data_IF_569762452300
#
_entry.id   IF_569762452300
#
_cell.length_a   1.000
_cell.length_b   1.000
_cell.length_c   1.000
_cell.angle_alpha   90.00
_cell.angle_beta   90.00
_cell.angle_gamma   90.00
#
_symmetry.space_group_name_H-M   'P 1'
#
loop_
_entity.id
_entity.type
_entity.pdbx_description
1 polymer ?
#
# COMPACT_ATOMS: atom_id res chain seq x y z
N UNK A 1 0.72 -45.96 -53.07
CA UNK A 1 1.10 -45.37 -51.69
C UNK A 1 0.06 -44.48 -51.22
N UNK A 2 -0.61 -45.07 -49.80
CA UNK A 2 -0.94 -44.71 -48.78
C UNK A 2 -0.82 -43.53 -48.19
N UNK A 3 -1.21 -42.25 -48.45
CA UNK A 3 -0.44 -40.96 -47.60
C UNK A 3 -1.55 -40.93 -46.20
N UNK A 4 -0.80 -41.27 -45.48
CA UNK A 4 -1.37 -40.97 -43.75
C UNK A 4 -1.41 -39.46 -43.35
N UNK A 5 -1.03 -38.47 -44.32
CA UNK A 5 -0.52 -37.10 -43.62
C UNK A 5 -1.76 -36.02 -43.42
N UNK A 6 -3.02 -36.13 -43.35
CA UNK A 6 -4.00 -34.75 -44.08
C UNK A 6 -4.28 -34.59 -42.25
N UNK A 7 -4.13 -35.57 -41.08
CA UNK A 7 -4.95 -35.13 -40.24
C UNK A 7 -4.27 -35.00 -39.12
N UNK A 8 -3.09 -35.57 -39.38
CA UNK A 8 -2.04 -34.74 -38.16
C UNK A 8 -1.81 -33.15 -38.30
N UNK A 9 -1.42 -32.93 -39.86
CA UNK A 9 -1.46 -31.31 -40.18
C UNK A 9 -2.63 -30.20 -39.67
N UNK A 10 -3.65 -30.82 -39.60
CA UNK A 10 -5.24 -30.31 -39.19
C UNK A 10 -4.92 -30.09 -38.04
N UNK A 11 -4.28 -30.85 -37.30
CA UNK A 11 -4.26 -31.24 -35.58
C UNK A 11 -3.34 -30.14 -35.11
N UNK A 12 -2.36 -30.17 -36.00
CA UNK A 12 -1.47 -28.91 -35.93
C UNK A 12 -1.64 -27.42 -35.63
N UNK A 13 -2.46 -27.31 -37.38
CA UNK A 13 -3.10 -26.08 -37.00
C UNK A 13 -4.25 -25.92 -36.28
N UNK A 14 -4.78 -26.53 -35.73
CA UNK A 14 -6.20 -26.43 -34.45
C UNK A 14 -5.25 -26.13 -33.62
N UNK A 15 -4.20 -27.05 -32.92
CA UNK A 15 -3.54 -26.40 -31.81
C UNK A 15 -2.72 -25.14 -31.93
N UNK A 16 -2.40 -24.68 -32.90
CA UNK A 16 -1.62 -23.22 -33.16
C UNK A 16 -2.70 -21.89 -33.36
N UNK A 17 -4.23 -22.28 -33.73
CA UNK A 17 -5.34 -21.30 -33.87
C UNK A 17 -5.52 -21.51 -32.44
N UNK A 18 -5.97 -21.81 -31.01
CA UNK A 18 -5.50 -21.90 -29.85
C UNK A 18 -4.90 -21.53 -28.61
N UNK A 19 -4.10 -20.25 -29.36
CA UNK A 19 -3.60 -19.24 -28.24
C UNK A 19 -4.19 -18.68 -27.40
N UNK A 20 -4.40 -19.02 -25.97
CA UNK A 20 -5.21 -18.50 -25.21
C UNK A 20 -4.52 -17.83 -24.68
N UNK A 21 -5.05 -16.22 -24.58
CA UNK A 21 -4.19 -15.37 -24.16
C UNK A 21 -5.21 -14.90 -23.16
N UNK A 22 -4.46 -15.10 -21.87
CA UNK A 22 -4.21 -15.07 -20.86
C UNK A 22 -4.05 -13.62 -20.36
N UNK A 23 -4.97 -12.61 -19.93
CA UNK A 23 -4.76 -11.51 -19.34
C UNK A 23 -4.40 -11.26 -18.00
N UNK A 24 -3.51 -10.66 -17.75
CA UNK A 24 -3.25 -10.58 -16.20
C UNK A 24 -4.82 -9.68 -15.37
N UNK A 25 -4.97 -10.53 -14.88
CA UNK A 25 -6.23 -9.45 -13.55
C UNK A 25 -5.38 -9.41 -12.12
N UNK A 26 -6.55 -8.71 -11.75
CA UNK A 26 -6.21 -7.64 -10.03
C UNK A 26 -5.79 -9.55 -9.38
N UNK A 27 -4.48 -9.23 -8.65
CA UNK A 27 -4.30 -9.90 -7.19
C UNK A 27 -4.95 -9.98 -6.16
N UNK A 28 -6.04 -10.95 -6.07
CA UNK A 28 -6.72 -10.59 -4.83
C UNK A 28 -6.02 -11.73 -3.40
N UNK A 29 -5.38 -11.20 -2.53
CA UNK A 29 -4.99 -12.47 -1.52
C UNK A 29 -6.43 -12.74 0.17
N UNK A 30 -7.54 -13.23 -0.03
CA UNK A 30 -8.28 -13.86 0.61
C UNK A 30 -8.54 -14.85 0.77
N UNK A 31 -8.95 -15.60 1.65
CA UNK A 31 -9.54 -16.34 2.29
C UNK A 31 -11.30 -17.52 1.49
N UNK A 32 -11.76 -16.44 0.96
CA UNK A 32 -13.05 -16.74 0.55
C UNK A 32 -12.45 -17.61 -0.94
N UNK A 33 -11.61 -16.92 -1.48
CA UNK A 33 -11.57 -17.19 -3.09
C UNK A 33 -12.42 -16.41 -3.88
N UNK A 34 -12.72 -15.08 -3.40
CA UNK A 34 -13.14 -14.16 -4.46
C UNK A 34 -12.31 -12.95 -5.28
N UNK A 35 -12.28 -12.70 -6.16
CA UNK A 35 -11.71 -12.14 -7.55
C UNK A 35 -11.58 -10.67 -6.80
N UNK A 36 -10.41 -10.11 -7.10
CA UNK A 36 -10.06 -9.06 -7.02
C UNK A 36 -11.06 -7.79 -7.64
N UNK A 37 -11.19 -6.82 -7.00
CA UNK A 37 -12.38 -5.59 -7.30
C UNK A 37 -11.41 -4.81 -8.97
N UNK A 38 -12.05 -5.01 -9.74
CA UNK A 38 -12.18 -4.95 -10.90
C UNK A 38 -11.55 -3.12 -11.31
N UNK A 39 -11.36 -2.38 -9.96
CA UNK A 39 -10.96 -1.17 -9.97
C UNK A 39 -9.05 -1.86 -9.27
N UNK A 40 -8.92 -2.40 -8.96
CA UNK A 40 -7.67 -2.74 -7.94
C UNK A 40 -6.79 -3.88 -8.63
N UNK A 41 -5.56 -3.35 -8.37
CA UNK A 41 -4.29 -4.40 -9.02
C UNK A 41 -4.01 -5.59 -8.23
N UNK A 42 -3.98 -5.41 -6.81
CA UNK A 42 -4.10 -5.84 -5.43
C UNK A 42 -5.12 -5.35 -4.49
N UNK A 43 -5.83 -6.40 -3.67
CA UNK A 43 -6.97 -6.25 -2.86
C UNK A 43 -6.79 -7.42 -1.84
N UNK A 44 -6.57 -6.63 -0.58
CA UNK A 44 -6.39 -7.66 0.62
C UNK A 44 -7.97 -7.83 1.07
N UNK A 45 -8.65 -8.95 0.98
CA UNK A 45 -9.62 -8.88 1.40
C UNK A 45 -9.95 -10.44 2.88
N UNK A 46 -10.76 -9.97 3.56
CA UNK A 46 -11.28 -10.57 4.86
C UNK A 46 -10.26 -10.22 5.79
N UNK A 47 -10.78 -10.19 6.79
CA UNK A 47 -9.44 -9.83 8.15
C UNK A 47 -9.37 -11.39 8.83
N UNK A 48 -10.20 -12.57 8.34
CA UNK A 48 -9.50 -13.75 8.90
C UNK A 48 -8.25 -14.44 8.03
N UNK A 49 -7.32 -14.67 8.58
CA UNK A 49 -6.38 -15.94 7.91
C UNK A 49 -6.95 -17.33 8.54
N UNK A 50 -6.12 -18.68 7.90
CA UNK A 50 -6.15 -19.94 7.60
C UNK A 50 -6.47 -20.79 9.13
N UNK A 51 -5.73 -19.65 10.14
CA UNK A 51 -5.54 -19.77 11.67
C UNK A 51 -7.23 -19.46 12.21
N UNK A 52 -8.04 -18.51 11.97
CA UNK A 52 -8.70 -17.67 12.28
C UNK A 52 -8.40 -16.27 12.97
N UNK A 53 -6.99 -16.28 13.16
CA UNK A 53 -6.65 -15.04 13.83
C UNK A 53 -6.41 -14.01 12.43
N UNK A 54 -6.92 -12.53 13.01
CA UNK A 54 -6.45 -11.47 12.23
C UNK A 54 -5.76 -11.01 11.38
N UNK A 55 -5.50 -10.88 10.36
CA UNK A 55 -4.62 -10.37 9.40
C UNK A 55 -4.44 -9.08 8.66
N UNK A 56 -3.48 -8.51 8.55
CA UNK A 56 -3.65 -7.53 7.80
C UNK A 56 -2.13 -7.09 6.84
N UNK A 57 -1.75 -6.02 6.21
CA UNK A 57 -0.56 -5.80 5.46
C UNK A 57 0.60 -5.51 6.10
N UNK A 58 1.47 -6.42 6.39
CA UNK A 58 3.17 -5.73 6.87
C UNK A 58 3.68 -5.42 5.41
N UNK A 59 3.81 -3.91 5.75
CA UNK A 59 4.63 -2.73 4.86
C UNK A 59 6.35 -3.26 4.74
N UNK A 60 7.05 -3.40 4.34
CA UNK A 60 8.43 -3.25 4.44
C UNK A 60 9.05 -2.11 5.66
N UNK A 61 9.39 -2.73 6.54
CA UNK A 61 10.53 -1.86 7.82
C UNK A 61 11.93 -1.81 7.15
N UNK A 62 12.05 -0.04 7.19
CA UNK A 62 12.90 -0.02 6.89
C UNK A 62 13.92 1.33 8.42
N UNK A 63 15.05 1.24 8.35
CA UNK A 63 15.84 1.60 9.18
C UNK A 63 15.85 3.09 8.39
N UNK A 64 15.49 4.34 8.15
CA UNK A 64 15.89 5.75 7.27
C UNK A 64 16.92 6.26 7.84
N UNK A 65 17.58 7.21 7.30
CA UNK A 65 18.48 8.03 7.91
C UNK A 65 18.67 9.21 7.95
N UNK A 66 18.00 10.36 6.99
CA UNK A 66 16.76 11.44 7.21
C UNK A 66 15.73 11.11 6.10
N UNK A 67 14.91 12.38 6.53
CA UNK A 67 14.12 12.74 5.36
C UNK A 67 14.29 13.22 4.20
N UNK A 68 15.91 14.11 3.68
CA UNK A 68 16.07 14.03 2.71
C UNK A 68 17.28 12.91 2.17
N UNK A 69 17.25 11.93 2.47
CA UNK A 69 18.05 10.92 1.96
C UNK A 69 17.29 9.32 1.28
N UNK A 70 17.66 9.23 -0.10
CA UNK A 70 17.17 7.91 -0.26
C UNK A 70 17.55 6.79 0.09
N UNK A 71 18.48 6.78 0.90
CA UNK A 71 18.87 5.54 1.38
C UNK A 71 18.14 5.45 2.60
N UNK A 72 18.29 3.83 3.00
CA UNK A 72 18.71 2.91 2.23
C UNK A 72 18.22 2.67 0.98
N UNK A 73 17.30 2.50 0.55
CA UNK A 73 16.59 2.39 -0.95
C UNK A 73 17.40 3.15 -1.86
N UNK A 74 18.50 2.99 -2.93
CA UNK A 74 19.28 3.63 -3.62
C UNK A 74 18.52 4.22 -4.73
N UNK A 75 16.67 3.84 -4.86
CA UNK A 75 16.53 4.37 -6.05
C UNK A 75 14.66 4.11 -5.74
N UNK A 76 14.40 4.39 -5.06
CA UNK A 76 12.75 4.55 -4.40
C UNK A 76 12.23 5.10 -5.30
N UNK A 77 11.20 4.62 -5.61
CA UNK A 77 9.97 4.42 -6.80
C UNK A 77 8.92 6.09 -6.00
N UNK A 78 8.52 6.69 -6.62
CA UNK A 78 7.30 7.57 -5.98
C UNK A 78 6.25 6.90 -5.36
N UNK A 79 5.73 6.99 -4.07
CA UNK A 79 5.10 6.68 -3.58
C UNK A 79 5.42 5.29 -3.04
N UNK A 80 6.83 4.94 -2.73
CA UNK A 80 7.03 3.84 -2.57
C UNK A 80 7.06 3.84 -0.34
N UNK A 81 5.87 3.29 -0.17
CA UNK A 81 5.55 2.64 1.36
C UNK A 81 6.77 2.16 2.28
N UNK A 82 7.01 2.72 3.24
CA UNK A 82 8.04 1.73 4.18
C UNK A 82 7.33 2.57 5.77
N UNK A 83 7.53 1.43 6.57
CA UNK A 83 7.77 1.74 8.01
C UNK A 83 8.87 2.03 8.33
N UNK A 84 9.13 3.33 8.80
CA UNK A 84 10.82 3.65 9.42
C UNK A 84 10.49 3.25 10.69
N UNK A 85 11.85 2.57 11.36
CA UNK A 85 12.07 1.73 12.67
C UNK A 85 13.23 3.08 13.15
N UNK A 86 13.93 4.18 12.93
CA UNK A 86 14.83 4.70 13.31
C UNK A 86 14.50 5.85 13.86
N UNK A 87 15.55 6.22 14.74
CA UNK A 87 15.42 7.80 15.56
C UNK A 87 16.78 8.09 14.48
N UNK A 88 17.08 9.02 13.24
CA UNK A 88 18.06 9.34 12.36
C UNK A 88 17.66 10.71 11.97
N UNK A 89 18.85 11.38 11.96
CA UNK A 89 19.44 12.66 11.17
C UNK A 89 19.43 13.75 11.67
N UNK A 90 19.06 15.07 11.61
CA UNK A 90 19.18 16.06 12.65
C UNK A 90 18.31 17.10 11.91
N UNK A 91 17.78 18.03 12.91
CA UNK A 91 16.55 19.45 11.99
C UNK A 91 16.98 19.72 11.12
N UNK A 92 16.25 19.71 9.59
CA UNK A 92 14.77 20.05 9.61
C UNK A 92 14.58 18.31 9.34
N UNK A 93 15.34 17.54 8.35
CA UNK A 93 15.43 16.37 8.48
C UNK A 93 15.16 14.87 8.83
N UNK A 94 15.28 15.14 10.62
CA UNK A 94 15.44 13.94 11.04
C UNK A 94 14.05 13.24 11.30
N UNK A 95 14.52 11.92 11.03
CA UNK A 95 13.30 11.04 11.12
C UNK A 95 12.79 9.77 12.61
N UNK A 96 11.84 9.57 12.30
CA UNK A 96 11.40 8.79 13.53
C UNK A 96 10.25 7.40 13.24
N UNK A 97 10.29 6.93 14.37
CA UNK A 97 9.28 5.44 13.73
C UNK A 97 7.93 5.95 13.34
N UNK A 98 7.54 5.32 12.60
CA UNK A 98 6.02 5.34 11.77
C UNK A 98 5.89 5.38 9.96
N UNK A 99 5.09 5.29 9.59
CA UNK A 99 4.70 4.99 7.75
C UNK A 99 5.68 6.76 7.27
N UNK A 100 6.43 6.36 5.98
CA UNK A 100 7.03 7.41 5.46
C UNK A 100 6.53 6.68 4.24
N UNK A 101 6.36 7.62 2.59
CA UNK A 101 6.33 7.48 1.70
C UNK A 101 7.74 8.22 0.91
N UNK A 102 8.02 8.07 -0.25
CA UNK A 102 8.66 8.67 -0.90
C UNK A 102 7.82 9.57 -2.13
N UNK A 103 8.39 10.69 -1.90
CA UNK A 103 7.91 12.04 -3.21
C UNK A 103 8.11 12.07 -4.14
N UNK A 104 10.03 11.51 -4.42
CA UNK A 104 10.27 11.31 -5.56
C UNK A 104 11.52 12.35 -5.20
N UNK A 105 11.62 13.01 -3.86
CA UNK A 105 12.48 13.55 -3.54
C UNK A 105 13.00 13.68 -2.36
N UNK A 106 11.79 13.17 -0.99
CA UNK A 106 12.46 12.99 0.42
C UNK A 106 11.14 11.81 0.21
N UNK A 107 11.57 11.49 1.56
CA UNK A 107 10.61 10.25 2.56
C UNK A 107 10.07 11.39 3.32
N UNK A 108 8.28 11.18 3.21
CA UNK A 108 7.15 12.31 3.66
C UNK A 108 7.05 10.93 4.40
N UNK A 109 6.55 11.63 6.23
CA UNK A 109 6.32 10.63 6.87
C UNK A 109 4.10 11.06 6.86
N UNK A 110 3.50 9.63 6.65
CA UNK A 110 2.27 9.80 7.09
C UNK A 110 1.54 10.46 8.15
N UNK A 111 1.09 11.73 8.39
CA UNK A 111 1.15 12.42 9.78
C UNK A 111 0.30 11.85 10.70
N UNK A 112 0.67 11.34 11.90
CA UNK A 112 0.08 10.71 12.91
C UNK A 112 -1.40 12.59 13.23
N UNK A 113 -2.25 12.65 12.27
CA UNK A 113 -2.84 13.93 12.87
C UNK A 113 -2.64 14.21 14.15
N UNK A 114 -2.20 15.62 13.96
CA UNK A 114 -1.75 16.68 15.36
C UNK A 114 -2.99 17.52 14.90
N UNK A 115 -3.86 17.63 16.00
CA UNK A 115 -5.17 18.99 16.09
C UNK A 115 -3.84 20.42 15.97
N UNK A 116 -4.62 21.40 15.12
CA UNK A 116 -3.96 22.08 15.05
C UNK A 116 -3.42 23.38 16.76
N UNK A 117 -2.00 23.56 16.36
CA UNK A 117 -1.90 23.97 18.17
C UNK A 117 -2.23 25.53 18.21
N UNK A 118 -3.06 25.14 19.86
CA UNK A 118 -4.03 26.70 20.36
C UNK A 118 -3.03 27.50 20.90
N UNK A 119 -3.29 28.91 21.11
CA UNK A 119 -2.64 30.05 21.04
C UNK A 119 -1.47 30.35 22.58
N UNK A 120 -2.05 28.92 23.67
CA UNK A 120 -1.51 29.58 24.67
C UNK A 120 0.03 28.48 25.46
N UNK A 121 0.37 27.12 24.36
CA UNK A 121 1.26 26.13 23.84
C UNK A 121 0.81 25.05 24.69
N UNK A 122 1.74 24.16 24.68
CA UNK A 122 2.60 23.28 23.77
C UNK A 122 1.22 22.66 22.50
N UNK A 123 1.88 23.03 20.95
CA UNK A 123 1.41 21.66 20.37
C UNK A 123 1.15 20.27 20.80
N UNK A 124 -0.31 19.77 21.14
CA UNK A 124 -0.06 18.06 21.27
C UNK A 124 -1.04 17.43 21.91
N UNK A 125 -0.99 16.15 22.35
CA UNK A 125 -2.03 15.47 22.90
C UNK A 125 -1.97 15.85 24.19
N UNK A 126 -1.73 16.26 24.61
CA UNK A 126 -1.30 16.93 26.38
C UNK A 126 -2.50 18.02 26.87
N UNK A 127 -3.35 18.76 25.97
CA UNK A 127 -4.41 19.89 26.37
C UNK A 127 -5.81 19.12 26.33
N UNK A 128 -6.25 19.70 28.36
CA UNK A 128 -7.65 19.73 28.23
C UNK A 128 -9.01 19.92 27.80
N UNK A 129 -8.79 20.23 26.15
CA UNK A 129 -9.54 20.57 25.29
C UNK A 129 -9.55 19.70 23.45
N UNK A 130 -8.37 18.47 24.10
CA UNK A 130 -8.52 17.65 23.03
C UNK A 130 -9.52 16.93 22.44
N UNK A 131 -11.14 17.17 22.62
CA UNK A 131 -12.02 16.13 22.17
C UNK A 131 -12.07 16.18 20.43
N UNK A 132 -12.06 14.88 19.75
CA UNK A 132 -12.51 14.63 18.90
C UNK A 132 -14.19 14.24 18.97
N UNK A 133 -14.40 15.13 19.36
CA UNK A 133 -16.10 15.34 18.73
C UNK A 133 -17.02 14.57 17.79
N UNK A 134 -17.22 13.64 17.59
CA UNK A 134 -18.02 12.65 16.42
C UNK A 134 -18.89 14.56 15.37
N UNK A 135 -18.06 14.37 14.28
CA UNK A 135 -19.14 14.84 13.14
C UNK A 135 -19.29 16.57 13.36
N UNK A 136 -18.82 16.66 13.96
CA UNK A 136 -18.80 18.59 13.17
C UNK A 136 -18.07 19.69 12.80
N UNK A 137 -16.60 19.19 12.38
CA UNK A 137 -15.86 20.28 11.86
C UNK A 137 -15.36 19.46 10.38
N UNK A 138 -15.26 21.02 9.69
CA UNK A 138 -14.84 20.69 8.51
C UNK A 138 -12.73 20.60 8.66
N UNK A 139 -12.62 19.52 8.22
CA UNK A 139 -11.81 18.96 8.76
C UNK A 139 -11.63 17.13 8.78
N UNK A 140 -12.40 16.66 8.15
CA UNK A 140 -12.59 15.58 7.49
C UNK A 140 -11.47 15.08 6.98
N UNK A 141 -10.63 13.98 7.44
CA UNK A 141 -9.36 13.61 6.78
C UNK A 141 -9.98 12.92 5.53
N UNK A 142 -9.32 13.64 4.37
CA UNK A 142 -9.83 13.11 2.86
C UNK A 142 -10.41 12.16 2.36
N UNK A 143 -10.00 11.48 2.97
CA UNK A 143 -10.32 9.56 2.94
C UNK A 143 -11.19 8.61 3.40
N UNK A 144 -12.00 9.07 4.28
CA UNK A 144 -13.20 8.45 4.55
C UNK A 144 -14.16 9.34 6.10
N UNK A 145 -15.45 9.55 5.49
CA UNK A 145 -16.67 10.08 6.09
C UNK A 145 -17.72 9.51 6.72
N UNK A 146 -16.71 7.93 6.85
CA UNK A 146 -17.56 6.73 8.11
C UNK A 146 -19.32 6.50 7.23
N UNK A 147 -19.74 6.48 5.75
CA UNK A 147 -20.67 5.99 5.28
C UNK A 147 -20.38 5.41 4.19
#
# INVERSE_FOLDING_TARGET
>A
MKTKTPYALCLIALCLFFTFHSFSQGVAINVSGADANASALLEIGGATGPSGDTQGLLIPRVALTATNSALPITTPATSLLVYNTAIAGAEPYNVTPGYYYWNASAWVKLATALGPTGATGVTGIAGATGLLGAGSATGNTTYWDGS
#
